data_IF_253160124609
#
_entry.id   IF_253160124609
#
_cell.length_a   1.000
_cell.length_b   1.000
_cell.length_c   1.000
_cell.angle_alpha   90.00
_cell.angle_beta   90.00
_cell.angle_gamma   90.00
#
_symmetry.space_group_name_H-M   'P 1'
#
loop_
_entity.id
_entity.type
_entity.pdbx_description
1 polymer ?
#
# COMPACT_ATOMS: atom_id res chain seq x y z
N UNK A 1 -43.83 39.78 49.77
CA UNK A 1 -45.49 39.11 49.19
C UNK A 1 -45.51 39.22 47.89
N UNK A 2 -46.27 38.10 47.51
CA UNK A 2 -47.04 38.08 46.32
C UNK A 2 -45.89 37.57 44.83
N UNK A 3 -45.97 36.27 44.47
CA UNK A 3 -45.20 35.60 43.63
C UNK A 3 -46.44 36.24 42.19
N UNK A 4 -45.56 35.64 40.82
CA UNK A 4 -46.56 35.22 39.90
C UNK A 4 -45.08 34.84 39.13
N UNK A 5 -45.89 33.39 38.58
CA UNK A 5 -45.04 32.37 37.44
C UNK A 5 -45.21 32.58 36.33
N UNK A 6 -44.77 32.29 35.27
CA UNK A 6 -45.15 31.61 33.73
C UNK A 6 -44.01 31.02 33.13
N UNK A 7 -44.32 29.63 33.22
CA UNK A 7 -44.29 28.54 32.10
C UNK A 7 -43.06 28.35 31.05
N UNK A 8 -42.21 27.40 31.50
CA UNK A 8 -40.80 26.99 30.27
C UNK A 8 -42.07 26.08 29.17
N UNK A 9 -41.79 26.62 27.76
CA UNK A 9 -42.50 25.84 26.53
C UNK A 9 -41.30 25.45 25.94
N UNK A 10 -41.17 24.41 25.47
CA UNK A 10 -40.24 23.75 24.66
C UNK A 10 -39.62 23.59 23.11
N UNK A 11 -38.72 24.29 22.55
CA UNK A 11 -38.33 24.32 20.62
C UNK A 11 -37.57 23.25 21.03
N UNK A 12 -37.63 22.05 20.23
CA UNK A 12 -36.94 21.53 19.19
C UNK A 12 -35.98 21.71 18.29
N UNK A 13 -35.07 22.42 18.09
CA UNK A 13 -33.73 22.75 17.38
C UNK A 13 -33.54 21.66 16.62
N UNK A 14 -33.61 20.72 15.42
CA UNK A 14 -32.96 19.71 14.80
C UNK A 14 -32.01 20.27 14.21
N UNK A 15 -30.71 19.44 14.67
CA UNK A 15 -29.68 19.85 14.56
C UNK A 15 -29.38 18.95 12.91
N UNK A 16 -28.71 19.36 12.03
CA UNK A 16 -28.49 18.60 10.67
C UNK A 16 -27.62 17.63 10.68
N UNK A 17 -27.58 16.27 10.86
CA UNK A 17 -26.70 15.23 10.51
C UNK A 17 -25.35 15.47 9.79
N UNK A 18 -24.97 15.86 10.02
CA UNK A 18 -23.16 15.71 10.46
C UNK A 18 -22.76 14.34 9.05
N UNK A 19 -22.85 14.53 7.56
CA UNK A 19 -22.43 13.11 7.10
C UNK A 19 -21.31 12.85 7.46
N UNK A 20 -20.64 12.42 7.68
CA UNK A 20 -19.40 11.47 8.52
C UNK A 20 -18.66 11.10 7.14
N UNK A 21 -17.78 11.62 6.71
CA UNK A 21 -17.34 10.64 5.85
C UNK A 21 -16.23 9.51 6.13
N UNK A 22 -16.66 8.88 5.36
CA UNK A 22 -16.17 7.24 6.12
C UNK A 22 -14.49 7.46 5.79
N UNK A 23 -13.53 7.85 6.84
CA UNK A 23 -12.00 7.52 6.93
C UNK A 23 -12.04 5.64 6.39
N UNK A 24 -11.45 5.52 5.33
CA UNK A 24 -11.28 4.00 5.37
C UNK A 24 -10.09 3.50 6.33
N UNK A 25 -10.82 2.71 7.19
CA UNK A 25 -9.57 2.60 8.19
C UNK A 25 -8.62 1.85 7.81
N UNK A 26 -7.29 2.60 8.04
CA UNK A 26 -6.16 1.70 7.22
C UNK A 26 -5.55 0.81 8.12
N UNK A 27 -5.29 -0.43 7.04
CA UNK A 27 -5.31 -1.96 7.27
C UNK A 27 -3.98 -1.70 8.19
N UNK A 28 -3.47 -3.32 8.12
CA UNK A 28 -2.22 -3.18 9.11
C UNK A 28 -0.84 -2.95 7.80
N UNK A 29 -1.55 -3.79 6.94
CA UNK A 29 -0.68 -3.05 5.92
C UNK A 29 -1.40 -2.43 4.62
N UNK A 30 -0.20 -2.30 3.84
CA UNK A 30 -0.58 -1.37 3.00
C UNK A 30 -0.83 -2.21 1.31
N UNK A 31 0.55 -3.19 1.51
CA UNK A 31 0.61 -4.01 0.06
C UNK A 31 0.17 -5.75 0.52
N UNK A 32 -0.27 -6.51 0.34
CA UNK A 32 0.19 -7.93 0.05
C UNK A 32 0.70 -8.30 -0.82
N UNK A 33 1.90 -9.21 -1.02
CA UNK A 33 2.46 -9.52 -2.59
C UNK A 33 2.27 -11.29 -2.41
N UNK A 34 1.49 -11.17 -3.14
CA UNK A 34 1.37 -13.07 -3.89
C UNK A 34 2.35 -13.66 -4.60
N UNK A 35 2.73 -14.37 -4.74
CA UNK A 35 3.86 -14.91 -5.50
C UNK A 35 4.18 -16.47 -5.65
N UNK A 36 4.62 -17.14 -6.57
CA UNK A 36 5.10 -18.15 -6.46
C UNK A 36 6.69 -17.90 -5.79
N UNK A 37 7.08 -18.17 -4.78
CA UNK A 37 8.27 -18.00 -4.40
C UNK A 37 9.28 -19.27 -4.36
N UNK A 38 9.25 -20.06 -5.56
CA UNK A 38 10.05 -21.16 -6.34
C UNK A 38 10.49 -20.09 -7.58
N UNK A 39 9.50 -19.72 -8.09
CA UNK A 39 9.96 -19.11 -9.47
C UNK A 39 10.58 -17.43 -9.32
N UNK A 40 9.76 -16.64 -8.14
CA UNK A 40 10.59 -15.05 -8.13
C UNK A 40 10.97 -14.71 -6.91
N UNK A 41 11.08 -15.54 -5.58
CA UNK A 41 11.29 -15.02 -4.31
C UNK A 41 12.87 -14.46 -3.84
N UNK A 42 13.51 -14.74 -5.07
CA UNK A 42 14.92 -14.10 -5.01
C UNK A 42 15.71 -13.11 -5.86
N UNK A 43 14.59 -13.03 -6.69
CA UNK A 43 14.99 -12.08 -7.75
C UNK A 43 14.08 -11.12 -7.67
N UNK A 44 13.26 -10.89 -9.05
CA UNK A 44 11.97 -9.85 -8.73
C UNK A 44 11.25 -9.40 -7.92
N UNK A 45 10.50 -10.44 -7.77
CA UNK A 45 9.45 -9.87 -5.82
C UNK A 45 10.41 -9.39 -5.05
N UNK A 46 12.02 -9.93 -4.46
CA UNK A 46 13.34 -9.65 -3.71
C UNK A 46 13.23 -7.74 -3.89
N UNK A 47 13.40 -7.72 -5.19
CA UNK A 47 13.53 -6.56 -5.66
C UNK A 47 12.51 -5.50 -5.48
N UNK A 48 11.21 -5.92 -5.91
CA UNK A 48 9.44 -5.54 -5.51
C UNK A 48 9.45 -4.99 -4.17
N UNK A 49 10.18 -5.83 -3.57
CA UNK A 49 9.37 -5.94 -1.72
C UNK A 49 10.48 -4.97 -0.98
N UNK A 50 11.86 -4.92 -1.57
CA UNK A 50 12.80 -3.92 -1.29
C UNK A 50 12.20 -2.50 -1.54
N UNK A 51 12.11 -2.21 -3.18
CA UNK A 51 11.44 -1.21 -3.38
C UNK A 51 10.52 -0.76 -2.70
N UNK A 52 9.43 -1.13 -2.56
CA UNK A 52 8.35 -1.18 -1.19
C UNK A 52 8.85 -0.21 0.17
N UNK A 53 9.34 -1.51 0.98
CA UNK A 53 10.44 -0.87 1.72
C UNK A 53 10.34 0.53 1.68
N UNK A 54 11.51 0.72 0.91
CA UNK A 54 12.57 2.27 0.89
C UNK A 54 11.26 3.16 0.68
N UNK A 55 10.37 2.59 0.40
CA UNK A 55 9.21 3.53 0.03
C UNK A 55 8.79 3.95 1.27
N UNK A 56 8.62 3.25 2.50
CA UNK A 56 8.08 3.55 3.59
C UNK A 56 6.68 2.66 3.63
N UNK A 57 6.42 2.04 2.14
CA UNK A 57 5.03 0.63 2.11
C UNK A 57 5.07 -0.10 2.73
N UNK A 58 4.31 0.01 3.94
CA UNK A 58 4.20 -1.51 4.60
C UNK A 58 3.69 -2.48 3.81
N UNK A 59 4.61 -3.75 3.60
CA UNK A 59 4.06 -4.60 2.88
C UNK A 59 4.18 -5.67 3.50
N UNK A 60 3.20 -6.78 3.03
CA UNK A 60 3.32 -8.13 3.89
C UNK A 60 3.85 -8.97 2.38
N UNK A 61 4.97 -10.11 2.70
CA UNK A 61 5.35 -10.51 1.77
C UNK A 61 4.96 -12.58 1.83
N UNK A 62 4.18 -12.41 1.38
CA UNK A 62 4.01 -14.43 1.02
C UNK A 62 5.05 -15.03 1.58
N UNK A 63 5.42 -15.70 2.51
CA UNK A 63 6.55 -16.78 2.69
C UNK A 63 5.66 -17.94 2.58
N UNK A 64 5.93 -18.22 0.76
CA UNK A 64 5.69 -19.96 0.88
C UNK A 64 6.68 -20.87 1.65
N UNK A 65 8.11 -20.53 2.20
CA UNK A 65 8.95 -21.41 2.73
C UNK A 65 8.32 -22.05 4.26
N UNK A 66 7.65 -21.73 4.42
CA UNK A 66 6.68 -21.71 5.65
C UNK A 66 5.99 -23.62 6.35
N UNK A 67 6.17 -24.15 4.98
CA UNK A 67 5.63 -25.65 4.73
C UNK A 67 5.99 -26.33 6.16
N UNK A 68 6.97 -25.70 6.97
CA UNK A 68 7.41 -26.71 8.38
C UNK A 68 6.57 -26.21 9.43
N UNK A 69 5.70 -27.08 9.63
CA UNK A 69 5.01 -27.21 11.08
C UNK A 69 4.25 -26.56 11.74
N UNK A 70 3.75 -25.23 11.08
CA UNK A 70 2.36 -24.73 12.19
C UNK A 70 1.00 -24.66 11.26
N UNK A 71 0.12 -24.60 11.59
CA UNK A 71 -0.99 -23.89 11.14
C UNK A 71 -1.35 -22.12 10.46
N UNK A 72 -0.17 -22.20 9.46
CA UNK A 72 -0.18 -21.05 9.03
C UNK A 72 -0.93 -20.30 8.02
N UNK A 73 -2.20 -21.17 7.77
CA UNK A 73 -3.35 -20.67 7.09
C UNK A 73 -3.97 -19.10 7.23
N UNK A 74 -4.07 -19.01 8.71
CA UNK A 74 -5.44 -17.89 9.65
C UNK A 74 -4.28 -16.58 8.94
N UNK A 75 -3.15 -16.72 9.63
CA UNK A 75 -2.33 -15.11 9.37
C UNK A 75 -2.47 -14.65 8.22
N UNK A 76 -2.23 -15.52 6.83
CA UNK A 76 -1.94 -15.45 5.94
C UNK A 76 -3.31 -14.76 4.92
N UNK A 77 -4.43 -15.55 5.33
CA UNK A 77 -5.55 -14.94 4.61
C UNK A 77 -6.08 -13.48 5.76
N UNK A 78 -5.54 -13.56 6.83
CA UNK A 78 -5.74 -12.45 7.90
C UNK A 78 -4.94 -10.78 7.16
N UNK A 79 -3.72 -10.94 6.88
CA UNK A 79 -2.93 -10.51 5.59
C UNK A 79 -3.35 -9.77 4.88
N UNK A 80 -4.23 -10.78 3.99
CA UNK A 80 -4.54 -10.30 2.90
C UNK A 80 -5.98 -9.19 3.05
N UNK A 81 -7.05 -9.41 4.48
CA UNK A 81 -7.99 -8.85 5.22
C UNK A 81 -7.30 -7.28 5.59
N UNK A 82 -6.42 -7.53 6.04
CA UNK A 82 -5.45 -6.56 6.57
C UNK A 82 -5.17 -5.24 5.55
N UNK A 83 -4.96 -5.96 4.27
CA UNK A 83 -3.94 -4.96 3.18
C UNK A 83 -5.01 -4.22 2.41
N UNK A 84 -4.63 -3.04 2.03
CA UNK A 84 -5.29 -1.74 0.98
C UNK A 84 -5.23 -2.31 -0.33
N UNK A 85 -4.26 -3.12 -0.20
CA UNK A 85 -4.08 -3.75 -2.24
C UNK A 85 -3.45 -5.12 -2.23
N UNK A 86 -3.80 -5.86 -3.14
CA UNK A 86 -2.90 -7.37 -3.04
C UNK A 86 -1.93 -6.73 -4.65
N UNK A 87 -0.90 -7.30 -4.65
CA UNK A 87 -0.12 -7.04 -5.86
C UNK A 87 0.51 -8.79 -6.31
N UNK A 88 0.57 -9.23 -7.51
CA UNK A 88 0.52 -10.47 -7.63
C UNK A 88 1.00 -10.76 -8.94
N UNK A 89 2.47 -11.75 -8.79
CA UNK A 89 3.44 -11.66 -9.52
C UNK A 89 2.76 -12.92 -10.27
N UNK A 90 2.19 -13.09 -11.27
CA UNK A 90 1.81 -14.42 -12.00
C UNK A 90 2.94 -14.81 -12.75
N UNK A 91 3.58 -15.95 -12.50
CA UNK A 91 4.47 -16.10 -13.03
C UNK A 91 4.66 -17.98 -13.55
N UNK A 92 5.09 -18.55 -14.72
CA UNK A 92 4.92 -19.81 -15.21
C UNK A 92 4.64 -20.81 -14.11
N UNK A 93 5.06 -21.26 -13.49
CA UNK A 93 4.33 -22.26 -12.27
C UNK A 93 3.27 -21.61 -11.25
N UNK A 94 3.13 -20.62 -11.03
CA UNK A 94 1.91 -19.77 -10.51
C UNK A 94 1.01 -20.98 -10.11
N UNK A 95 0.21 -21.44 -11.32
CA UNK A 95 -0.80 -22.30 -10.75
C UNK A 95 -0.52 -23.51 -10.02
N UNK A 96 0.67 -24.08 -10.18
CA UNK A 96 1.12 -25.52 -9.47
C UNK A 96 1.03 -25.91 -8.05
N UNK A 97 1.10 -24.38 -7.74
CA UNK A 97 0.87 -24.20 -6.11
C UNK A 97 -0.88 -23.82 -5.68
N UNK A 98 -1.26 -25.26 -5.19
CA UNK A 98 -2.49 -25.00 -4.55
C UNK A 98 -2.44 -24.05 -3.28
N UNK A 99 -1.55 -23.83 -2.88
CA UNK A 99 -1.37 -22.84 -1.79
C UNK A 99 -1.87 -20.61 -2.31
N UNK A 100 -0.88 -20.47 -3.36
CA UNK A 100 -0.77 -19.45 -4.58
C UNK A 100 -2.35 -19.67 -4.87
N UNK A 101 -3.10 -20.64 -5.62
CA UNK A 101 -4.82 -20.44 -5.75
C UNK A 101 -5.42 -20.23 -4.92
N UNK A 102 -4.79 -20.89 -3.55
CA UNK A 102 -6.35 -20.34 -2.69
C UNK A 102 -5.97 -19.23 -1.92
N UNK A 103 -4.48 -18.43 -1.67
CA UNK A 103 -4.90 -16.61 -1.71
C UNK A 103 -5.75 -16.09 -3.13
N UNK A 104 -5.44 -16.41 -4.67
CA UNK A 104 -5.77 -15.84 -5.42
C UNK A 104 -7.15 -15.73 -5.29
N UNK A 105 -7.80 -16.49 -5.29
CA UNK A 105 -9.27 -16.65 -4.56
C UNK A 105 -9.73 -15.90 -3.58
N UNK A 106 -9.12 -15.78 -2.50
CA UNK A 106 -9.55 -14.84 -1.01
C UNK A 106 -9.35 -13.49 -1.74
N UNK A 107 -7.72 -13.39 -2.78
CA UNK A 107 -7.75 -12.03 -2.93
C UNK A 107 -8.99 -11.71 -3.88
N UNK A 108 -9.51 -12.28 -4.84
CA UNK A 108 -10.61 -12.20 -6.01
C UNK A 108 -11.73 -12.29 -5.46
N UNK A 109 -11.68 -13.07 -4.23
CA UNK A 109 -13.23 -12.77 -3.19
C UNK A 109 -13.23 -11.40 -2.45
N UNK A 110 -12.32 -11.02 -1.96
CA UNK A 110 -11.80 -9.77 -1.07
C UNK A 110 -12.15 -8.45 -2.03
N UNK A 111 -12.05 -8.76 -3.39
CA UNK A 111 -11.97 -7.55 -4.29
C UNK A 111 -13.79 -7.45 -4.78
N UNK A 112 -14.09 -8.52 -5.37
CA UNK A 112 -15.68 -8.58 -5.44
C UNK A 112 -16.80 -8.26 -4.38
N UNK A 113 -16.16 -8.61 -2.97
CA UNK A 113 -17.17 -8.14 -1.86
C UNK A 113 -16.86 -6.70 -1.05
N UNK A 114 -15.71 -6.11 -1.21
CA UNK A 114 -15.27 -4.76 -0.58
C UNK A 114 -14.21 -4.23 -1.58
N UNK A 115 -13.94 -4.21 -2.65
CA UNK A 115 -13.50 -3.73 -3.82
C UNK A 115 -12.01 -3.34 -3.42
N UNK A 116 -11.35 -4.93 -2.64
CA UNK A 116 -10.37 -4.71 -2.81
C UNK A 116 -9.23 -4.38 -3.96
N UNK A 117 -7.90 -3.85 -3.89
CA UNK A 117 -7.49 -3.46 -4.84
C UNK A 117 -6.80 -4.48 -5.31
N UNK A 118 -6.34 -4.67 -6.96
CA UNK A 118 -5.87 -5.63 -6.90
C UNK A 118 -4.74 -5.02 -8.38
N UNK A 119 -3.27 -5.71 -8.39
CA UNK A 119 -2.36 -5.61 -9.22
C UNK A 119 -1.88 -6.80 -9.62
N UNK A 120 -2.44 -6.85 -10.59
CA UNK A 120 -1.67 -8.30 -11.47
C UNK A 120 -0.18 -7.76 -12.21
N UNK A 121 0.85 -8.88 -12.02
CA UNK A 121 2.02 -8.53 -12.87
C UNK A 121 2.40 -9.97 -13.51
N UNK A 122 2.60 -10.01 -14.87
CA UNK A 122 2.51 -10.78 -15.66
C UNK A 122 4.08 -11.18 -15.70
N UNK A 123 4.38 -11.98 -15.29
CA UNK A 123 6.18 -12.09 -15.03
C UNK A 123 6.46 -13.63 -16.22
N UNK A 124 6.82 -13.29 -17.47
CA UNK A 124 7.66 -13.56 -18.42
C UNK A 124 6.16 -14.91 -18.74
N UNK A 125 4.92 -14.48 -18.42
CA UNK A 125 3.42 -15.64 -18.89
C UNK A 125 2.24 -14.48 -19.74
N UNK A 126 1.77 -15.22 -20.18
CA UNK A 126 0.60 -14.27 -21.33
C UNK A 126 -0.05 -14.59 -20.76
N UNK A 127 -0.95 -13.65 -20.37
CA UNK A 127 -2.29 -13.47 -19.66
C UNK A 127 -3.38 -14.26 -20.57
N UNK A 128 -3.35 -14.63 -21.62
CA UNK A 128 -4.06 -14.78 -22.53
C UNK A 128 -4.00 -16.89 -22.17
N UNK A 129 -2.86 -17.32 -21.41
CA UNK A 129 -2.48 -18.62 -20.83
C UNK A 129 -3.82 -18.87 -19.72
N UNK A 130 -3.30 -17.64 -19.24
CA UNK A 130 -4.16 -17.68 -17.70
C UNK A 130 -5.36 -17.68 -17.52
N UNK A 131 -6.22 -16.74 -18.72
CA UNK A 131 -7.33 -16.68 -18.67
C UNK A 131 -7.96 -17.89 -19.43
N UNK A 132 -7.57 -18.45 -20.62
CA UNK A 132 -8.09 -19.40 -21.11
C UNK A 132 -7.54 -20.74 -20.78
N UNK A 133 -6.80 -20.79 -19.94
CA UNK A 133 -6.27 -22.14 -18.61
C UNK A 133 -5.72 -23.12 -19.62
N UNK A 134 -5.01 -22.55 -20.58
CA UNK A 134 -4.03 -23.30 -21.85
C UNK A 134 -2.69 -23.62 -21.09
N UNK A 135 -1.78 -24.81 -21.64
CA UNK A 135 -0.76 -24.66 -21.70
C UNK A 135 -0.07 -24.97 -20.23
N UNK A 136 0.91 -24.61 -19.58
CA UNK A 136 1.20 -24.80 -18.09
C UNK A 136 -0.22 -24.56 -17.03
N UNK A 137 -0.85 -23.52 -17.68
CA UNK A 137 -2.01 -23.65 -16.54
C UNK A 137 -2.71 -24.91 -16.67
N UNK A 138 -3.29 -25.49 -17.94
CA UNK A 138 -3.72 -26.45 -18.08
C UNK A 138 -2.88 -27.54 -16.90
N UNK A 139 -1.72 -27.87 -17.36
CA UNK A 139 -1.02 -29.27 -17.01
C UNK A 139 -1.14 -29.06 -15.17
N UNK A 140 -1.04 -28.03 -15.09
CA UNK A 140 -1.59 -27.56 -13.50
C UNK A 140 -2.44 -27.73 -12.75
N UNK A 141 -3.79 -27.80 -13.64
CA UNK A 141 -4.96 -28.15 -12.97
C UNK A 141 -5.50 -29.42 -13.38
N UNK A 142 -4.50 -30.03 -14.24
CA UNK A 142 -4.62 -31.52 -14.42
C UNK A 142 -3.88 -31.99 -13.41
N UNK A 143 -3.18 -31.94 -12.96
CA UNK A 143 -2.02 -32.36 -11.32
C UNK A 143 -2.69 -32.09 -10.20
N UNK A 144 -3.52 -30.85 -10.14
CA UNK A 144 -4.56 -31.02 -9.06
C UNK A 144 -5.75 -31.46 -8.93
N UNK A 145 -6.73 -32.03 -10.31
CA UNK A 145 -7.56 -32.74 -9.99
C UNK A 145 -7.52 -34.40 -10.03
N UNK A 146 -6.04 -34.59 -10.30
CA UNK A 146 -5.90 -36.32 -9.62
C UNK A 146 -5.82 -36.09 -8.46
N UNK A 147 -5.17 -35.19 -7.83
CA UNK A 147 -4.86 -35.16 -6.56
C UNK A 147 -5.86 -35.02 -5.56
N UNK A 148 -6.83 -34.48 -5.96
CA UNK A 148 -8.39 -34.16 -5.42
C UNK A 148 -9.51 -34.70 -5.97
N UNK A 149 -9.75 -36.18 -5.87
CA UNK A 149 -10.90 -36.38 -6.61
C UNK A 149 -11.88 -35.94 -6.08
N UNK A 150 -12.11 -35.33 -4.87
CA UNK A 150 -13.34 -34.80 -4.23
C UNK A 150 -13.53 -33.55 -4.16
N UNK A 151 -12.72 -32.69 -4.82
CA UNK A 151 -12.26 -30.90 -4.51
C UNK A 151 -13.16 -30.58 -6.09
N UNK A 152 -13.87 -30.82 -6.96
CA UNK A 152 -14.45 -29.98 -8.42
C UNK A 152 -14.59 -28.90 -7.53
N UNK A 153 -15.54 -28.45 -6.88
CA UNK A 153 -16.02 -26.98 -5.94
C UNK A 153 -14.49 -26.17 -5.86
N UNK A 154 -13.32 -26.64 -5.26
CA UNK A 154 -12.26 -26.07 -5.44
C UNK A 154 -11.69 -25.45 -6.18
N UNK A 155 -11.37 -26.53 -7.47
CA UNK A 155 -10.97 -26.28 -8.57
C UNK A 155 -11.37 -25.74 -9.43
N UNK A 156 -12.49 -25.18 -9.48
CA UNK A 156 -13.84 -24.29 -10.04
C UNK A 156 -13.48 -22.70 -9.62
N UNK A 157 -13.68 -22.94 -8.63
CA UNK A 157 -12.67 -21.70 -7.62
C UNK A 157 -11.97 -21.19 -8.38
N UNK A 158 -10.92 -21.68 -8.19
CA UNK A 158 -9.43 -20.99 -8.50
C UNK A 158 -9.54 -21.44 -10.00
N UNK A 159 -9.94 -21.73 -10.95
CA UNK A 159 -10.05 -21.73 -12.23
C UNK A 159 -10.63 -20.47 -12.87
N UNK A 160 -11.89 -20.05 -11.49
CA UNK A 160 -12.78 -18.69 -11.80
C UNK A 160 -11.61 -17.42 -11.46
N UNK A 161 -11.00 -17.24 -10.54
CA UNK A 161 -10.25 -16.74 -9.81
C UNK A 161 -9.27 -15.97 -10.79
N UNK A 162 -8.20 -17.85 -11.22
CA UNK A 162 -7.55 -16.84 -12.62
C UNK A 162 -7.87 -16.63 -13.67
N UNK A 163 -9.06 -16.55 -14.11
CA UNK A 163 -9.70 -15.94 -15.76
C UNK A 163 -9.59 -14.29 -14.92
N UNK A 164 -10.15 -14.24 -13.74
CA UNK A 164 -11.23 -12.95 -13.49
C UNK A 164 -9.52 -12.24 -13.22
N UNK A 165 -8.49 -12.48 -12.35
CA UNK A 165 -7.64 -11.94 -12.04
C UNK A 165 -6.79 -11.40 -13.72
N UNK A 166 -6.74 -12.29 -14.87
CA UNK A 166 -6.58 -12.50 -16.24
C UNK A 166 -6.88 -11.62 -16.74
N UNK A 167 -8.23 -11.25 -16.63
CA UNK A 167 -9.19 -9.81 -16.80
C UNK A 167 -9.01 -8.36 -16.94
N UNK A 168 -8.11 -8.40 -15.34
CA UNK A 168 -7.64 -7.21 -14.76
C UNK A 168 -6.52 -6.43 -15.57
N UNK A 169 -6.71 -5.10 -15.80
CA UNK A 169 -5.54 -4.46 -16.15
C UNK A 169 -4.08 -4.67 -15.45
N UNK A 170 -3.00 -5.11 -15.71
CA UNK A 170 -1.68 -5.14 -14.60
C UNK A 170 -0.32 -4.89 -15.96
N UNK A 171 0.80 -5.53 -15.56
CA UNK A 171 2.07 -5.36 -16.01
C UNK A 171 2.28 -6.42 -16.67
N UNK A 172 3.04 -6.50 -18.19
CA UNK A 172 3.53 -7.23 -18.67
C UNK A 172 5.24 -7.16 -18.70
N UNK A 173 5.90 -8.39 -18.29
CA UNK A 173 7.53 -8.03 -18.30
C UNK A 173 8.22 -8.50 -19.57
N UNK A 174 7.68 -8.96 -20.41
CA UNK A 174 8.10 -9.89 -21.48
C UNK A 174 9.09 -9.29 -22.07
N UNK A 175 9.44 -7.99 -22.47
CA UNK A 175 10.38 -7.39 -23.29
C UNK A 175 10.63 -6.06 -23.01
N UNK A 176 10.74 -6.01 -21.46
CA UNK A 176 11.30 -4.79 -20.50
C UNK A 176 11.84 -4.66 -19.36
N UNK A 177 13.17 -4.06 -18.62
CA UNK A 177 13.55 -4.17 -17.79
C UNK A 177 12.49 -4.01 -16.50
N UNK A 178 13.38 -5.21 -15.75
CA UNK A 178 12.61 -5.14 -14.10
C UNK A 178 12.53 -4.16 -13.24
N UNK A 179 13.87 -3.26 -13.14
CA UNK A 179 13.56 -2.19 -12.45
C UNK A 179 12.82 -0.93 -13.32
N UNK A 180 12.53 -0.71 -14.33
CA UNK A 180 11.78 0.38 -15.17
C UNK A 180 10.09 -0.37 -14.68
N UNK A 181 10.14 -1.70 -14.76
CA UNK A 181 8.75 -2.12 -14.12
C UNK A 181 8.19 -2.23 -12.50
N UNK A 182 9.14 -2.38 -12.19
CA UNK A 182 9.47 -1.86 -10.47
C UNK A 182 9.22 -0.70 -10.18
N UNK A 183 9.85 0.66 -10.82
CA UNK A 183 9.34 1.48 -10.70
C UNK A 183 8.18 2.57 -10.79
N UNK A 184 7.30 1.54 -11.93
CA UNK A 184 6.15 2.31 -12.57
C UNK A 184 5.20 1.46 -11.08
N UNK A 185 5.48 0.59 -10.45
CA UNK A 185 4.50 -0.33 -9.70
C UNK A 185 4.39 0.08 -8.61
N UNK A 186 5.72 0.90 -7.71
CA UNK A 186 6.13 1.77 -6.88
C UNK A 186 5.62 2.80 -7.32
N UNK A 187 5.12 3.70 -7.88
CA UNK A 187 4.98 5.36 -8.46
C UNK A 187 2.96 4.88 -8.28
N UNK A 188 2.72 3.80 -9.19
CA UNK A 188 1.04 3.54 -8.79
C UNK A 188 0.78 3.02 -7.76
N UNK A 189 1.33 2.34 -6.75
CA UNK A 189 1.05 2.12 -5.88
C UNK A 189 0.76 3.13 -5.00
N UNK A 190 2.03 4.10 -4.59
CA UNK A 190 1.79 5.08 -3.65
C UNK A 190 1.16 6.13 -4.29
N UNK A 191 1.00 6.80 -5.51
CA UNK A 191 -0.12 7.69 -5.57
C UNK A 191 -1.51 7.05 -5.16
N UNK A 192 -1.67 5.63 -5.37
CA UNK A 192 -3.18 5.67 -5.15
C UNK A 192 -3.11 5.27 -3.42
N UNK A 193 -2.49 5.18 -2.93
CA UNK A 193 -2.18 4.79 -1.52
C UNK A 193 -2.49 6.68 -1.01
N UNK A 194 -1.78 7.40 -1.71
CA UNK A 194 -1.74 8.87 -1.05
C UNK A 194 -3.04 9.14 -1.26
N UNK A 195 -3.86 8.96 -2.57
CA UNK A 195 -4.89 9.11 -2.99
C UNK A 195 -6.35 9.28 -2.10
N UNK A 196 -6.62 7.65 -1.06
CA UNK A 196 -6.76 7.04 -0.89
C UNK A 196 -6.95 7.79 0.78
N UNK A 197 -5.71 7.80 1.19
CA UNK A 197 -5.67 8.15 3.28
C UNK A 197 -5.62 9.69 3.02
N UNK A 198 -4.98 10.66 2.28
CA UNK A 198 -4.93 11.85 1.77
C UNK A 198 -6.49 12.78 2.26
N UNK A 199 -7.43 11.76 1.65
CA UNK A 199 -8.69 12.62 1.59
C UNK A 199 -9.50 13.26 3.65
N UNK A 200 -9.08 14.00 3.57
CA UNK A 200 -10.21 14.67 4.84
C UNK A 200 -9.05 16.41 5.11
N UNK A 201 -9.98 16.85 5.31
CA UNK A 201 -11.39 17.62 4.73
C UNK A 201 -11.07 18.96 3.83
N UNK A 202 -12.19 18.93 2.53
CA UNK A 202 -12.31 19.83 1.47
C UNK A 202 -11.76 21.39 1.39
N UNK A 203 -10.67 21.50 2.73
CA UNK A 203 -10.40 22.78 3.02
C UNK A 203 -8.87 23.16 2.31
N UNK A 204 -8.17 22.34 1.94
CA UNK A 204 -6.66 22.04 1.30
C UNK A 204 -6.69 22.22 -0.18
N UNK A 205 -6.51 23.34 -0.61
CA UNK A 205 -5.63 23.75 -1.58
C UNK A 205 -4.74 24.38 -1.79
N UNK A 206 -3.97 23.62 -2.21
CA UNK A 206 -2.61 23.91 -2.19
C UNK A 206 -1.02 23.01 -1.76
N UNK A 207 -1.37 22.20 -0.86
CA UNK A 207 -0.77 21.62 -0.31
C UNK A 207 -0.33 20.01 -0.83
N UNK A 208 -1.25 19.67 -1.66
CA UNK A 208 -0.63 19.11 -2.97
C UNK A 208 -0.03 19.40 -3.56
N UNK A 209 0.10 20.59 -4.53
CA UNK A 209 1.17 21.07 -4.98
C UNK A 209 2.44 21.37 -4.73
N UNK A 210 2.03 21.80 -3.18
CA UNK A 210 3.65 22.12 -2.76
C UNK A 210 4.34 20.94 -2.23
N UNK A 211 3.61 19.39 -1.31
CA UNK A 211 4.24 18.36 -1.50
C UNK A 211 4.77 17.38 -2.80
N UNK A 212 3.68 17.53 -4.09
CA UNK A 212 4.18 17.09 -5.21
C UNK A 212 5.47 17.87 -5.44
N UNK A 213 5.58 19.12 -5.13
CA UNK A 213 7.03 20.03 -6.00
C UNK A 213 7.68 19.43 -4.90
N UNK A 214 8.07 19.06 -3.47
CA UNK A 214 8.84 18.61 -2.93
C UNK A 214 9.30 17.65 -3.08
N UNK A 215 8.30 16.78 -3.34
CA UNK A 215 8.08 15.38 -3.73
C UNK A 215 9.01 15.19 -4.95
N UNK A 216 8.51 16.33 -6.46
CA UNK A 216 9.84 15.74 -7.09
C UNK A 216 11.02 16.76 -7.29
N UNK A 217 11.49 17.96 -6.14
CA UNK A 217 12.46 18.24 -6.25
C UNK A 217 13.32 17.55 -5.07
N UNK A 218 12.51 16.79 -4.46
CA UNK A 218 13.52 15.53 -3.51
C UNK A 218 14.06 14.49 -3.98
N UNK A 219 13.81 14.01 -5.32
CA UNK A 219 14.85 13.21 -6.21
C UNK A 219 14.84 12.22 -5.61
N UNK A 220 14.16 11.81 -5.27
CA UNK A 220 14.43 10.07 -4.54
C UNK A 220 14.35 9.27 -6.37
N UNK A 221 15.64 9.63 -6.50
CA UNK A 221 16.20 8.92 -7.18
C UNK A 221 17.53 8.24 -6.59
N UNK A 222 17.46 7.16 -6.07
CA UNK A 222 18.82 6.08 -6.20
C UNK A 222 19.98 6.82 -5.22
N UNK A 223 20.23 6.04 -4.09
CA UNK A 223 21.19 5.78 -3.64
C UNK A 223 21.29 6.68 -2.51
N UNK A 224 20.50 7.03 -1.11
CA UNK A 224 20.74 7.50 -0.25
C UNK A 224 19.70 7.40 0.94
N UNK A 225 19.77 6.20 2.19
CA UNK A 225 19.24 5.80 2.93
C UNK A 225 19.30 6.69 4.39
N UNK A 226 19.24 8.20 3.75
CA UNK A 226 19.11 9.01 4.83
C UNK A 226 18.58 10.31 5.05
N UNK A 227 17.40 10.51 4.29
CA UNK A 227 16.70 11.80 4.11
C UNK A 227 15.57 11.54 4.98
N UNK A 228 15.26 11.52 6.45
CA UNK A 228 13.92 12.02 6.65
C UNK A 228 13.39 13.46 6.90
N UNK A 229 12.51 13.78 5.90
CA UNK A 229 11.56 14.47 6.41
C UNK A 229 10.55 14.80 7.28
N UNK A 230 10.67 15.79 8.62
CA UNK A 230 9.73 15.54 9.14
C UNK A 230 9.14 17.12 9.51
N UNK A 231 7.95 17.10 9.25
CA UNK A 231 7.17 18.60 8.94
C UNK A 231 7.06 18.97 10.23
N UNK A 232 7.36 19.68 11.03
CA UNK A 232 6.75 20.22 12.55
C UNK A 232 6.14 21.86 12.30
N UNK A 233 4.96 22.43 12.18
CA UNK A 233 4.47 23.83 12.01
C UNK A 233 4.73 24.27 13.84
N UNK A 234 4.77 25.56 14.11
CA UNK A 234 4.59 26.47 14.86
C UNK A 234 3.78 27.50 14.61
N UNK A 235 2.84 28.31 15.91
CA UNK A 235 1.72 28.93 15.53
C UNK A 235 1.90 30.25 14.66
N UNK A 236 0.60 30.86 14.16
CA UNK A 236 0.34 31.78 13.57
C UNK A 236 -0.95 32.30 13.23
N UNK A 237 -1.35 32.36 14.09
CA UNK A 237 -2.90 33.65 13.87
C UNK A 237 -4.07 33.03 13.74
N UNK A 238 -5.00 33.49 14.14
CA UNK A 238 -6.70 33.36 14.08
C UNK A 238 -7.09 33.50 12.55
N UNK A 239 -7.57 32.17 12.12
CA UNK A 239 -8.08 32.09 11.50
C UNK A 239 -8.04 32.12 9.84
N UNK A 240 -7.64 31.54 9.46
CA UNK A 240 -7.37 31.35 7.48
C UNK A 240 -6.29 30.34 7.68
N UNK A 241 -7.21 29.32 6.92
CA UNK A 241 -7.06 27.83 6.44
C UNK A 241 -5.75 27.86 5.42
N UNK A 242 -4.29 27.58 5.95
CA UNK A 242 -2.99 27.33 5.34
C UNK A 242 -2.11 26.95 6.17
N UNK A 243 -2.05 25.44 6.01
CA UNK A 243 -1.09 24.90 7.22
C UNK A 243 0.25 25.75 7.24
N UNK A 244 0.65 26.38 5.91
CA UNK A 244 2.35 27.01 6.18
C UNK A 244 2.14 28.81 5.73
N UNK A 245 1.60 29.69 6.47
CA UNK A 245 1.37 30.44 6.81
C UNK A 245 2.48 31.84 6.57
N UNK A 246 2.95 32.59 6.08
CA UNK A 246 4.03 33.94 6.27
C UNK A 246 4.72 33.91 7.39
N UNK A 247 6.06 33.26 7.71
CA UNK A 247 6.57 33.15 9.05
C UNK A 247 6.74 31.68 9.65
N UNK A 248 6.18 30.54 8.37
CA UNK A 248 6.55 29.02 9.08
C UNK A 248 7.64 28.51 8.59
N UNK A 249 8.03 27.45 8.93
CA UNK A 249 9.66 27.16 9.01
C UNK A 249 9.37 25.60 8.79
N UNK A 250 10.41 25.41 7.45
CA UNK A 250 9.91 24.00 7.47
C UNK A 250 11.88 23.19 7.79
N UNK A 251 11.79 21.97 8.57
CA UNK A 251 12.85 21.50 9.23
C UNK A 251 13.21 20.24 8.21
N UNK A 252 14.19 20.26 7.85
CA UNK A 252 14.73 19.08 6.90
C UNK A 252 15.83 18.48 7.72
N UNK A 253 15.98 17.37 7.65
CA UNK A 253 16.78 16.47 8.48
C UNK A 253 17.42 15.16 7.43
N UNK A 254 18.65 15.74 7.81
CA UNK A 254 19.41 14.55 6.48
C UNK A 254 20.60 14.14 7.11
N UNK A 255 21.34 13.08 7.21
CA UNK A 255 22.91 12.90 7.09
C UNK A 255 23.76 13.20 6.48
N UNK A 256 23.34 13.32 5.47
CA UNK A 256 23.98 13.82 3.92
C UNK A 256 23.96 15.49 3.96
N UNK A 257 24.98 16.14 4.03
CA UNK A 257 25.19 17.82 4.25
C UNK A 257 25.19 18.24 2.44
N UNK A 258 25.11 17.30 1.70
CA UNK A 258 25.08 17.84 -0.01
C UNK A 258 24.10 18.24 -0.13
N UNK A 259 23.14 17.22 0.17
CA UNK A 259 21.63 17.35 -0.17
C UNK A 259 21.34 18.88 0.06
N UNK A 260 21.70 19.43 1.33
CA UNK A 260 20.88 20.30 1.62
C UNK A 260 21.95 21.73 1.16
N UNK A 261 22.85 21.78 0.48
CA UNK A 261 23.25 22.43 -0.51
C UNK A 261 22.63 22.67 -2.14
N UNK A 262 22.40 21.66 -3.02
CA UNK A 262 21.66 21.53 -3.98
C UNK A 262 20.54 21.77 -3.46
N UNK A 263 19.66 21.54 -2.66
CA UNK A 263 18.25 22.41 -2.16
C UNK A 263 18.08 23.14 -1.95
N UNK A 264 19.09 23.95 -2.00
CA UNK A 264 18.89 25.85 -1.35
C UNK A 264 18.20 26.05 -0.12
N UNK A 265 18.51 25.07 1.03
CA UNK A 265 18.07 25.85 1.89
C UNK A 265 18.64 26.96 2.54
N UNK A 266 17.63 27.75 3.17
CA UNK A 266 17.69 29.23 3.87
C UNK A 266 18.95 29.23 4.93
N UNK A 267 18.84 28.04 5.67
CA UNK A 267 19.75 28.11 6.89
C UNK A 267 20.18 26.46 7.14
N UNK A 268 21.11 26.09 7.50
CA UNK A 268 21.85 24.39 7.74
C UNK A 268 22.19 24.21 9.45
N UNK A 269 21.59 24.01 9.79
CA UNK A 269 21.83 23.12 11.43
C UNK A 269 22.91 22.27 11.49
N UNK A 270 23.89 22.12 12.15
CA UNK A 270 24.74 20.68 12.24
C UNK A 270 24.83 20.47 13.94
N UNK A 271 23.97 19.84 14.32
CA UNK A 271 23.58 19.30 15.58
C UNK A 271 24.90 18.84 15.93
N UNK A 272 25.08 19.27 17.36
CA UNK A 272 26.79 18.45 18.29
C UNK A 272 25.83 17.56 18.92
N UNK A 273 26.73 15.90 18.20
CA UNK A 273 26.28 15.10 19.47
C UNK A 273 25.90 15.55 20.67
N UNK A 274 24.75 14.25 21.20
CA UNK A 274 23.74 14.52 22.55
C UNK A 274 25.43 13.66 22.99
N UNK A 275 25.52 13.89 24.22
CA UNK A 275 26.72 13.31 25.19
C UNK A 275 25.81 12.22 25.81
N UNK A 276 26.48 10.88 26.66
CA UNK A 276 25.52 9.74 27.14
C UNK A 276 25.09 10.76 28.28
N UNK A 277 25.33 11.48 28.74
CA UNK A 277 23.96 12.20 30.03
C UNK A 277 23.50 13.31 29.91
N UNK A 278 23.30 13.44 28.24
CA UNK A 278 22.01 13.80 28.03
C UNK A 278 21.16 13.01 26.83
N UNK A 279 21.60 12.09 26.87
CA UNK A 279 20.92 11.37 26.36
C UNK A 279 19.47 10.18 27.13
N UNK A 280 19.81 10.68 28.05
CA UNK A 280 19.09 9.77 29.53
C UNK A 280 17.23 10.58 29.49
N UNK A 281 16.49 9.86 29.19
CA UNK A 281 15.14 10.71 29.21
C UNK A 281 14.63 10.04 31.40
N UNK A 282 14.19 11.42 31.74
CA UNK A 282 14.04 11.23 32.90
C UNK A 282 12.19 11.26 32.71
#
# INVERSE_FOLDING_TARGET
MVRFDSETSSSSSSSPSLFSPSSASRGKYDVFLSFRGKDTRRNFTDHLYAAFKRRGIITFRDDEKLETGEPIAPELFKAIHESWCSVIVLSEMYAFSSWCLEELSDIIQQKNDKGHNVFPIFYYVDPSDLRKQTGKVQEAFLKHENNFQDNKEKTQRWRSALTQVANIKGWHLSNRHESELIGEIIKKVSTKLCQTFASAPTDMIGLESRLEELNCKIGIEEEDDSVQIIGICGMGGLGKRAWFGLGSRIIITTRDEHLLQIYGVNDVYNPTKLNAKEAVCD
#
